data_IF_513273669924
#
_entry.id   IF_513273669924
#
_cell.length_a   1.000
_cell.length_b   1.000
_cell.length_c   1.000
_cell.angle_alpha   90.00
_cell.angle_beta   90.00
_cell.angle_gamma   90.00
#
_symmetry.space_group_name_H-M   'P 1'
#
loop_
_entity.id
_entity.type
_entity.pdbx_description
1 polymer ?
#
# COMPACT_ATOMS: atom_id res chain seq x y z
N UNK A 1 14.81 14.71 11.76
CA UNK A 1 16.08 13.98 10.88
C UNK A 1 15.66 13.56 9.56
N UNK A 2 16.87 13.87 8.42
CA UNK A 2 16.75 13.65 7.20
C UNK A 2 16.45 12.18 7.29
N UNK A 3 15.27 11.82 6.37
CA UNK A 3 14.78 10.39 6.13
C UNK A 3 15.69 10.00 5.27
N UNK A 4 16.92 8.41 5.51
CA UNK A 4 17.45 7.75 4.45
C UNK A 4 16.96 7.73 2.99
N UNK A 5 17.45 8.08 1.90
CA UNK A 5 16.66 7.93 0.87
C UNK A 5 16.46 6.47 0.55
N UNK A 6 15.07 6.56 -0.24
CA UNK A 6 14.91 4.36 -0.51
C UNK A 6 15.49 4.36 -1.70
N UNK A 7 16.44 3.59 -1.59
CA UNK A 7 16.87 2.73 -2.67
C UNK A 7 15.88 1.85 -3.80
N UNK A 8 15.94 2.27 -4.98
CA UNK A 8 14.50 2.02 -6.00
C UNK A 8 15.53 1.92 -6.77
N UNK A 9 14.82 0.55 -7.34
CA UNK A 9 15.26 -0.14 -8.89
C UNK A 9 14.39 -1.00 -9.44
N UNK A 10 14.03 -0.85 -10.54
CA UNK A 10 12.81 -2.39 -11.36
C UNK A 10 13.25 -3.34 -10.56
N UNK A 11 12.06 -4.53 -10.18
CA UNK A 11 12.30 -5.83 -9.35
C UNK A 11 12.10 -5.44 -8.27
N UNK A 12 12.40 -4.27 -7.45
CA UNK A 12 12.64 -4.26 -5.40
C UNK A 12 11.45 -4.12 -5.55
N UNK A 13 11.79 -5.14 -4.31
CA UNK A 13 10.11 -6.18 -3.71
C UNK A 13 10.35 -5.09 -1.77
N UNK A 14 9.45 -4.52 -1.77
CA UNK A 14 9.39 -3.83 -0.15
C UNK A 14 8.21 -4.18 0.21
N UNK A 15 8.07 -4.07 1.70
CA UNK A 15 7.21 -4.54 2.28
C UNK A 15 6.66 -2.84 2.85
N UNK A 16 5.77 -3.06 3.13
CA UNK A 16 5.14 -1.50 3.01
C UNK A 16 4.02 -1.65 3.97
N UNK A 17 4.34 -0.96 4.87
CA UNK A 17 2.99 -0.77 6.31
C UNK A 17 2.50 0.66 6.16
N UNK A 18 1.14 0.86 6.55
CA UNK A 18 0.16 1.87 6.51
C UNK A 18 -0.06 2.14 7.70
N UNK A 19 -0.78 2.96 8.86
CA UNK A 19 -1.06 2.52 9.50
C UNK A 19 -2.27 3.94 10.01
N UNK A 20 -3.22 3.80 10.36
CA UNK A 20 -4.07 5.13 11.28
C UNK A 20 -3.53 6.07 12.09
N UNK A 21 -3.68 7.25 11.61
CA UNK A 21 -3.27 8.26 12.69
C UNK A 21 -3.74 8.20 14.08
N UNK A 22 -2.26 8.47 14.79
CA UNK A 22 -3.24 7.87 16.47
C UNK A 22 -2.93 6.39 16.80
N UNK A 23 -3.26 5.26 15.55
CA UNK A 23 -3.49 4.18 15.73
C UNK A 23 -4.95 3.63 15.72
N UNK A 24 -5.91 4.62 15.05
CA UNK A 24 -7.27 4.91 14.99
C UNK A 24 -7.40 3.52 13.74
N UNK A 25 -8.56 3.06 14.12
CA UNK A 25 -9.19 2.36 13.53
C UNK A 25 -9.96 2.24 12.27
N UNK A 26 -9.29 2.53 10.97
CA UNK A 26 -9.22 2.93 9.50
C UNK A 26 -9.96 1.74 9.07
N UNK A 27 -9.99 0.26 9.44
CA UNK A 27 -10.14 -0.80 8.20
C UNK A 27 -10.87 -1.53 9.48
N UNK A 28 -12.19 -1.01 9.88
CA UNK A 28 -12.66 -2.00 11.34
C UNK A 28 -13.24 -3.07 10.52
N UNK A 29 -14.27 -3.03 9.54
CA UNK A 29 -15.36 -3.77 9.31
C UNK A 29 -14.73 -4.84 7.97
N UNK A 30 -15.39 -5.51 7.14
CA UNK A 30 -14.93 -6.27 6.10
C UNK A 30 -15.64 -5.40 5.07
N UNK A 31 -16.29 -4.52 4.94
CA UNK A 31 -16.57 -3.60 3.69
C UNK A 31 -15.29 -2.59 3.27
N UNK A 32 -14.76 -2.04 4.47
CA UNK A 32 -13.36 -1.40 4.31
C UNK A 32 -12.38 -1.96 4.12
N UNK A 33 -12.08 -2.95 4.62
CA UNK A 33 -10.80 -4.07 4.34
C UNK A 33 -11.28 -5.01 2.35
N UNK A 34 -12.55 -4.96 2.28
CA UNK A 34 -12.56 -5.57 0.99
C UNK A 34 -12.33 -4.07 0.39
N UNK A 35 -12.92 -2.99 0.30
CA UNK A 35 -12.87 -1.56 -0.62
C UNK A 35 -11.08 -1.42 -0.46
N UNK A 36 -10.70 -1.69 0.55
CA UNK A 36 -8.97 -1.13 0.53
C UNK A 36 -8.38 -2.19 -0.43
N UNK A 37 -8.73 -3.41 -0.38
CA UNK A 37 -7.98 -4.36 -1.25
C UNK A 37 -8.35 -4.04 -3.08
N UNK A 38 -9.89 -3.82 -2.81
CA UNK A 38 -10.33 -3.89 -4.37
C UNK A 38 -9.50 -2.28 -5.00
N UNK A 39 -9.32 -0.83 -4.56
CA UNK A 39 -8.25 -0.40 -4.86
C UNK A 39 -7.12 -0.73 -5.26
N UNK A 40 -6.54 -1.27 -4.37
CA UNK A 40 -4.87 -1.90 -4.91
C UNK A 40 -5.16 -2.74 -5.67
N UNK A 41 -6.24 -3.38 -6.03
CA UNK A 41 -6.26 -4.70 -7.06
C UNK A 41 -6.34 -3.31 -8.71
N UNK A 42 -7.20 -2.62 -8.48
CA UNK A 42 -6.90 -1.48 -9.26
C UNK A 42 -6.22 -0.89 -9.87
N UNK A 43 -5.54 -0.49 -8.67
CA UNK A 43 -3.87 0.36 -8.72
C UNK A 43 -2.38 -0.82 -9.18
N UNK A 44 -2.92 -1.92 -8.82
CA UNK A 44 -1.78 -2.90 -9.40
C UNK A 44 -2.13 -2.90 -11.15
N UNK A 45 -3.37 -3.30 -11.28
CA UNK A 45 -3.79 -3.00 -13.25
C UNK A 45 -3.18 -1.94 -13.34
N UNK A 46 -3.10 -0.71 -12.68
CA UNK A 46 -3.02 0.83 -13.49
C UNK A 46 -1.34 0.90 -13.28
N UNK A 47 -0.52 0.77 -12.52
CA UNK A 47 1.04 0.90 -12.28
C UNK A 47 1.67 -0.45 -12.12
N UNK A 48 1.03 -1.54 -12.83
CA UNK A 48 1.56 -2.76 -13.32
C UNK A 48 2.51 -3.44 -12.50
N UNK A 49 1.94 -3.37 -11.01
CA UNK A 49 2.88 -3.80 -9.60
C UNK A 49 2.44 -5.27 -9.68
N UNK A 50 3.81 -6.19 -8.81
CA UNK A 50 3.27 -6.96 -8.27
C UNK A 50 3.05 -7.14 -6.87
N UNK A 51 2.20 -7.99 -6.72
CA UNK A 51 1.12 -7.56 -5.60
C UNK A 51 1.22 -9.26 -4.63
N UNK A 52 2.26 -9.14 -4.04
CA UNK A 52 2.61 -10.85 -3.14
C UNK A 52 1.62 -11.03 -2.08
N UNK A 53 1.66 -10.39 -1.13
CA UNK A 53 0.78 -10.50 0.25
C UNK A 53 0.74 -9.96 1.16
N UNK A 54 -0.47 -9.67 1.57
CA UNK A 54 -1.44 -8.68 2.42
C UNK A 54 -1.80 -9.28 4.35
N UNK A 55 -1.26 -8.37 4.57
CA UNK A 55 -2.51 -8.44 5.73
C UNK A 55 -3.08 -7.03 6.26
N UNK A 56 -4.38 -7.29 6.74
CA UNK A 56 -5.00 -6.31 6.69
C UNK A 56 -5.17 -6.45 8.60
N UNK A 57 -5.62 -5.60 9.50
CA UNK A 57 -5.62 -5.42 10.74
C UNK A 57 -6.54 -4.08 10.62
N UNK A 58 -7.03 -3.79 11.57
CA UNK A 58 -8.18 -2.58 12.34
C UNK A 58 -7.86 -1.18 11.37
N UNK A 59 -6.87 -1.54 12.34
CA UNK A 59 -5.70 -0.29 12.40
C UNK A 59 -4.32 0.31 11.43
N UNK A 60 -4.15 -1.06 10.60
CA UNK A 60 -3.08 -0.99 9.85
C UNK A 60 -3.13 -2.08 9.04
N UNK A 61 -2.05 -1.48 7.77
CA UNK A 61 -2.23 -2.70 6.67
C UNK A 61 -0.70 -2.90 6.28
N UNK A 62 -0.33 -4.23 6.31
CA UNK A 62 1.19 -5.08 5.14
C UNK A 62 0.70 -5.15 4.20
N UNK A 63 1.75 -4.92 3.30
CA UNK A 63 1.83 -5.29 1.66
C UNK A 63 3.38 -5.97 1.47
N UNK A 64 3.01 -6.66 0.48
CA UNK A 64 4.48 -7.13 -0.09
C UNK A 64 4.51 -6.61 -1.76
N UNK A 65 5.05 -5.75 -2.36
CA UNK A 65 4.88 -5.11 -3.22
C UNK A 65 6.30 -5.38 -4.35
N UNK A 66 6.15 -5.88 -5.44
CA UNK A 66 7.72 -5.37 -6.22
C UNK A 66 7.52 -4.48 -7.31
N UNK A 67 7.95 -3.26 -7.46
CA UNK A 67 7.70 -2.57 -8.33
C UNK A 67 8.16 -3.12 -9.41
N UNK A 68 7.60 -2.13 -10.93
CA UNK A 68 8.22 -2.29 -11.99
C UNK A 68 8.63 -1.32 -12.54
N UNK A 69 7.85 0.10 -13.32
CA UNK A 69 7.87 1.00 -13.33
C UNK A 69 7.70 1.87 -12.71
N UNK A 70 6.57 1.87 -11.67
CA UNK A 70 6.33 2.87 -10.69
C UNK A 70 6.64 2.63 -9.41
N UNK A 71 7.47 4.36 -8.57
CA UNK A 71 8.00 4.31 -7.85
C UNK A 71 6.68 3.55 -6.57
N UNK A 72 7.55 2.52 -5.19
CA UNK A 72 6.33 2.25 -4.22
C UNK A 72 5.37 3.50 -3.77
N UNK A 73 6.25 4.80 -3.54
CA UNK A 73 5.85 6.09 -3.18
C UNK A 73 4.99 6.55 -4.00
N UNK A 74 4.89 6.53 -5.04
CA UNK A 74 3.37 7.07 -5.87
C UNK A 74 2.50 6.12 -5.81
N UNK A 75 2.65 5.01 -6.25
CA UNK A 75 1.80 3.73 -5.88
C UNK A 75 0.73 3.93 -4.63
N UNK A 76 1.37 3.97 -3.73
CA UNK A 76 0.87 4.19 -2.53
C UNK A 76 0.05 5.06 -2.24
N UNK A 77 1.00 6.91 -2.83
CA UNK A 77 0.12 7.88 -2.77
C UNK A 77 -1.09 7.63 -3.03
N UNK A 78 -1.51 6.88 -4.46
CA UNK A 78 -2.84 6.60 -4.96
C UNK A 78 -3.36 6.24 -4.53
N UNK A 79 -3.18 4.94 -4.20
CA UNK A 79 -3.69 3.81 -2.94
C UNK A 79 -4.73 4.98 -1.76
N UNK A 80 -3.76 6.05 -0.99
CA UNK A 80 -4.34 6.19 0.43
C UNK A 80 -5.46 7.31 -0.19
N UNK A 81 -4.87 8.02 -1.34
CA UNK A 81 -5.51 9.26 -1.47
C UNK A 81 -6.73 8.43 -2.10
N UNK A 82 -7.08 7.52 -2.53
CA UNK A 82 -8.36 6.95 -3.47
C UNK A 82 -9.43 6.38 -2.23
N UNK A 83 -8.74 5.73 -0.89
CA UNK A 83 -9.75 5.11 0.20
C UNK A 83 -9.84 6.48 1.21
N UNK A 84 -9.79 7.63 1.38
CA UNK A 84 -9.52 8.51 1.52
C UNK A 84 -10.92 9.30 1.07
#
# INVERSE_FOLDING_TARGET
MARKQRIHYEGALYHIMVRGNNGEYILKDMQDKMHYLDIITNYKEKYEFKFYAYCIMDNHAHMLIEVVKTKSAKIMQGIQHKYK
#
